data_IF_366601071755
#
_entry.id   IF_366601071755
#
_cell.length_a   1.000
_cell.length_b   1.000
_cell.length_c   1.000
_cell.angle_alpha   90.00
_cell.angle_beta   90.00
_cell.angle_gamma   90.00
#
_symmetry.space_group_name_H-M   'P 1'
#
loop_
_entity.id
_entity.type
_entity.pdbx_description
1 polymer ?
#
# COMPACT_ATOMS: atom_id res chain seq x y z
N UNK A 1 6.77 -0.49 20.00
CA UNK A 1 6.99 -1.44 18.75
C UNK A 1 6.22 -0.20 17.52
N UNK A 2 6.78 0.41 16.56
CA UNK A 2 5.96 0.34 15.60
C UNK A 2 5.03 -1.01 14.95
N UNK A 3 4.32 -1.31 15.37
CA UNK A 3 3.48 -2.13 14.69
C UNK A 3 2.94 -2.14 13.06
N UNK A 4 3.50 -2.33 12.25
CA UNK A 4 3.27 -1.80 11.21
C UNK A 4 2.55 -3.47 10.89
N UNK A 5 1.06 -3.16 10.17
CA UNK A 5 0.18 -4.44 9.97
C UNK A 5 0.65 -4.86 8.50
N UNK A 6 1.16 -6.39 8.50
CA UNK A 6 1.34 -7.10 7.22
C UNK A 6 -0.26 -6.99 6.69
N UNK A 7 -0.82 -6.44 5.21
CA UNK A 7 -1.27 -6.66 5.36
C UNK A 7 -1.59 -7.52 3.57
N UNK A 8 -0.29 -8.04 3.27
CA UNK A 8 -0.16 -8.61 1.66
C UNK A 8 -0.91 -7.92 0.13
N UNK A 9 -0.88 -8.87 0.33
CA UNK A 9 -1.82 -8.57 -1.55
C UNK A 9 -3.50 -7.88 -1.36
N UNK A 10 -3.68 -7.46 -0.16
CA UNK A 10 -4.96 -6.52 0.05
C UNK A 10 -4.35 -5.39 0.61
N UNK A 11 -3.11 -4.91 0.29
CA UNK A 11 -2.66 -3.85 0.71
C UNK A 11 -3.42 -2.01 0.03
N UNK A 12 -3.82 -2.38 -1.42
CA UNK A 12 -4.40 -1.48 -2.27
C UNK A 12 -5.97 -1.20 -1.42
N UNK A 13 -6.01 -2.32 -1.11
CA UNK A 13 -7.60 -2.22 -0.37
C UNK A 13 -8.00 -1.58 0.78
N UNK A 14 -6.90 -1.66 1.50
CA UNK A 14 -6.44 -1.35 3.41
C UNK A 14 -6.24 0.17 3.03
N UNK A 15 -5.56 0.21 2.16
CA UNK A 15 -4.90 1.65 1.81
C UNK A 15 -6.18 2.90 1.58
N UNK A 16 -7.00 2.49 0.80
CA UNK A 16 -7.92 2.97 0.51
C UNK A 16 -8.98 3.08 1.52
N UNK A 17 -9.30 2.10 2.01
CA UNK A 17 -10.19 2.28 3.57
C UNK A 17 -9.65 2.89 4.46
N UNK A 18 -8.42 3.10 4.48
CA UNK A 18 -7.90 3.78 5.65
C UNK A 18 -8.07 5.41 5.50
N UNK A 19 -7.30 5.63 3.94
CA UNK A 19 -7.53 6.57 3.38
C UNK A 19 -9.08 7.17 3.55
N UNK A 20 -10.04 6.51 3.04
CA UNK A 20 -11.76 7.05 2.75
C UNK A 20 -12.32 6.94 4.68
N UNK A 21 -11.09 6.59 5.20
CA UNK A 21 -11.81 6.71 6.78
C UNK A 21 -12.46 5.33 6.82
N UNK A 22 -13.13 4.58 6.07
CA UNK A 22 -13.71 3.49 6.52
C UNK A 22 -12.94 2.15 7.36
N UNK A 23 -11.76 2.35 7.93
CA UNK A 23 -10.88 1.67 8.70
C UNK A 23 -9.78 2.70 9.65
N UNK A 24 -9.54 1.98 10.75
CA UNK A 24 -9.13 2.83 11.68
C UNK A 24 -7.44 2.89 11.13
N UNK A 25 -6.86 4.53 11.43
CA UNK A 25 -5.91 4.69 10.95
C UNK A 25 -4.49 4.12 11.56
N UNK A 26 -3.98 3.57 11.05
CA UNK A 26 -3.06 1.91 10.92
C UNK A 26 -2.02 2.28 9.86
N UNK A 27 -0.72 2.17 10.35
CA UNK A 27 0.60 1.91 9.27
C UNK A 27 0.72 -0.10 9.15
N UNK A 28 0.19 0.26 7.72
CA UNK A 28 0.15 -1.27 6.57
C UNK A 28 1.40 -1.49 5.96
N UNK A 29 1.75 -2.17 5.42
CA UNK A 29 2.17 -2.50 4.76
C UNK A 29 2.10 -3.72 3.81
N UNK A 30 2.32 -3.91 2.24
CA UNK A 30 1.97 -5.00 1.53
C UNK A 30 2.46 -5.44 0.26
N UNK A 31 1.91 -5.77 -0.69
CA UNK A 31 2.35 -6.06 -2.00
C UNK A 31 0.87 -5.36 -2.41
N UNK A 32 1.91 -4.76 -3.39
CA UNK A 32 0.84 -4.22 -4.67
C UNK A 32 1.68 -4.25 -6.15
N UNK A 33 0.93 -4.38 -7.15
CA UNK A 33 1.19 -4.66 -8.61
C UNK A 33 1.42 -3.26 -9.36
N UNK A 34 1.94 -2.75 -10.11
CA UNK A 34 2.34 -1.19 -10.35
C UNK A 34 1.15 -0.47 -10.98
N UNK A 35 0.49 -1.44 -11.16
CA UNK A 35 -0.96 -0.90 -11.79
C UNK A 35 -1.33 -0.60 -10.70
N UNK A 36 -2.00 -1.02 -9.77
CA UNK A 36 -2.70 -0.99 -8.22
C UNK A 36 -1.64 0.27 -7.56
N UNK A 37 -0.47 -0.14 -7.59
CA UNK A 37 0.01 1.23 -7.08
C UNK A 37 0.49 2.39 -7.72
N UNK A 38 0.12 2.72 -9.08
CA UNK A 38 -0.43 3.84 -9.89
C UNK A 38 -1.70 4.28 -9.45
N UNK A 39 -2.55 3.37 -9.79
CA UNK A 39 -4.21 3.92 -8.97
C UNK A 39 -4.40 4.01 -7.58
N UNK A 40 -3.93 3.54 -6.60
CA UNK A 40 -3.50 4.48 -5.63
C UNK A 40 -2.80 5.92 -5.59
N UNK A 41 -1.83 6.07 -6.41
CA UNK A 41 -1.38 7.55 -6.64
C UNK A 41 -2.16 8.19 -7.21
N UNK A 42 -2.59 7.63 -8.39
CA UNK A 42 -4.01 8.60 -9.21
C UNK A 42 -4.77 9.06 -8.78
N UNK A 43 -5.50 8.39 -7.65
CA UNK A 43 -6.98 8.74 -6.49
C UNK A 43 -6.28 9.46 -5.12
N UNK A 44 -4.99 9.80 -5.12
CA UNK A 44 -4.30 10.60 -4.06
C UNK A 44 -3.89 9.67 -3.08
N UNK A 45 -3.96 8.32 -2.72
CA UNK A 45 -3.77 7.91 -1.82
C UNK A 45 -2.17 7.67 -1.30
N UNK A 46 -1.70 8.67 -0.41
CA UNK A 46 -0.58 8.60 0.20
C UNK A 46 0.49 7.05 0.66
N UNK A 47 0.86 6.60 -0.66
CA UNK A 47 1.48 4.61 -0.55
C UNK A 47 3.03 5.54 -1.18
N UNK A 48 3.76 4.36 -0.66
CA UNK A 48 5.09 4.53 -1.07
C UNK A 48 5.80 3.53 -0.91
N UNK A 49 6.59 3.42 -2.29
CA UNK A 49 7.43 2.36 -3.03
C UNK A 49 8.78 2.13 -1.83
N UNK A 50 8.94 0.95 -1.55
CA UNK A 50 10.28 0.47 -1.12
C UNK A 50 11.23 0.32 -2.06
N UNK A 51 12.23 0.73 -1.40
CA UNK A 51 13.50 0.83 -2.47
C UNK A 51 14.21 -0.73 -3.12
N UNK A 52 13.36 -1.41 -2.17
CA UNK A 52 14.54 -2.76 -1.99
C UNK A 52 13.80 -3.97 -3.13
N UNK A 53 12.29 -3.93 -3.54
CA UNK A 53 11.76 -4.32 -3.97
C UNK A 53 12.40 -4.32 -5.14
N UNK A 54 13.27 -4.37 -6.13
CA UNK A 54 13.89 -4.58 -7.66
C UNK A 54 12.92 -5.93 -7.95
N UNK A 55 11.84 -4.93 -8.99
CA UNK A 55 11.50 -6.01 -9.76
C UNK A 55 12.24 -6.32 -10.51
N UNK A 56 12.72 -7.99 -10.70
CA UNK A 56 13.58 -8.32 -11.27
C UNK A 56 13.25 -8.27 -13.18
N UNK A 57 14.61 -7.70 -13.30
CA UNK A 57 14.79 -7.52 -14.37
C UNK A 57 15.40 -8.04 -15.46
N UNK A 58 14.60 -8.08 -16.64
CA UNK A 58 14.89 -9.61 -17.34
C UNK A 58 15.65 -10.73 -17.56
#
# INVERSE_FOLDING_TARGET
>A
EKNFDDVGDEFPEEARRIYYGESEPRDIYGNASDDEAEDLAEEGVPVGRLPWLKRPNS
#
